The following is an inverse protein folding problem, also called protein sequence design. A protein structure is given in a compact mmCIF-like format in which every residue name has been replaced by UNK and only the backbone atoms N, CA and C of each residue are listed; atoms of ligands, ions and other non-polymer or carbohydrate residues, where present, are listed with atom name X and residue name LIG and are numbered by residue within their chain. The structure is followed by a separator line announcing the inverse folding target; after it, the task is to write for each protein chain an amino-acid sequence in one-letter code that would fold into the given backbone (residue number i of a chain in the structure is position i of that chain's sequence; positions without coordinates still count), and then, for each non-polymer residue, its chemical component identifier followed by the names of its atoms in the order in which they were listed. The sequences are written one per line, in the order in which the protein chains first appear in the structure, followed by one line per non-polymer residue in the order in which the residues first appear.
data_IF_317983559173
#
_entry.id   IF_317983559173
#
_cell.length_a   1.000
_cell.length_b   1.000
_cell.length_c   1.000
_cell.angle_alpha   90.00
_cell.angle_beta   90.00
_cell.angle_gamma   90.00
#
_symmetry.space_group_name_H-M   'P 1'
#
loop_
_entity.id
_entity.type
_entity.pdbx_description
1 polymer ?
#
# COMPACT_ATOMS: atom_id res chain seq x y z
N UNK A 1 -45.63 5.72 -33.98
CA UNK A 1 -45.55 5.00 -32.30
C UNK A 1 -44.21 4.59 -32.37
N UNK A 2 -43.48 6.16 -31.46
CA UNK A 2 -42.28 5.94 -31.16
C UNK A 2 -41.89 5.00 -30.00
N UNK A 3 -41.02 3.58 -30.52
CA UNK A 3 -40.50 3.21 -29.99
C UNK A 3 -39.03 3.52 -29.36
N UNK A 4 -39.25 4.20 -28.30
CA UNK A 4 -37.85 4.75 -27.67
C UNK A 4 -37.19 3.74 -26.75
N UNK A 5 -36.09 3.69 -27.92
CA UNK A 5 -34.93 2.11 -26.96
C UNK A 5 -34.46 2.99 -25.76
N UNK A 6 -34.81 1.97 -24.67
CA UNK A 6 -34.07 1.81 -22.86
C UNK A 6 -32.70 1.69 -23.71
N UNK A 7 -31.85 2.45 -23.75
CA UNK A 7 -30.54 2.32 -23.36
C UNK A 7 -30.41 1.95 -22.28
N UNK A 8 -29.74 0.75 -21.52
CA UNK A 8 -29.37 0.46 -20.30
C UNK A 8 -28.03 0.85 -20.19
N UNK A 9 -27.98 1.34 -19.35
CA UNK A 9 -26.46 2.47 -19.26
C UNK A 9 -25.70 1.22 -17.84
N UNK A 10 -25.47 0.43 -18.29
CA UNK A 10 -24.62 -0.97 -17.24
C UNK A 10 -23.62 0.06 -16.48
N UNK A 11 -23.36 0.82 -15.49
CA UNK A 11 -23.03 1.46 -14.35
C UNK A 11 -21.46 -0.30 -14.28
N UNK A 12 -20.22 -0.31 -14.50
CA UNK A 12 -19.53 -0.96 -14.35
C UNK A 12 -19.10 -0.81 -12.57
N UNK A 13 -18.98 -1.61 -12.17
CA UNK A 13 -18.68 -1.31 -10.51
C UNK A 13 -17.25 -0.98 -10.65
N UNK A 14 -16.33 -0.26 -10.75
CA UNK A 14 -14.73 0.28 -10.57
C UNK A 14 -14.60 -0.74 -9.20
N UNK A 15 -14.28 -1.94 -9.27
CA UNK A 15 -13.38 -2.90 -8.18
C UNK A 15 -11.96 -2.10 -7.87
N UNK A 16 -12.13 -1.44 -6.76
CA UNK A 16 -10.91 -1.74 -6.28
C UNK A 16 -9.92 -2.32 -6.28
N UNK A 17 -8.47 -2.69 -6.88
CA UNK A 17 -7.56 -3.87 -7.20
C UNK A 17 -7.48 -4.37 -5.69
N UNK A 18 -7.00 -3.18 -4.31
CA UNK A 18 -7.11 -3.40 -3.32
C UNK A 18 -8.07 -3.79 -2.32
N UNK A 19 -7.90 -4.69 -1.02
CA UNK A 19 -8.78 -5.00 -0.60
C UNK A 19 -8.44 -4.42 1.06
N UNK A 20 -9.09 -3.63 1.57
CA UNK A 20 -8.93 -2.58 2.77
C UNK A 20 -8.59 -3.81 4.22
N UNK A 21 -9.89 -4.72 4.52
CA UNK A 21 -9.84 -5.43 5.41
C UNK A 21 -8.59 -6.22 5.01
N UNK A 22 -8.28 -6.85 4.22
CA UNK A 22 -7.11 -7.91 3.95
C UNK A 22 -5.46 -6.94 4.30
N UNK A 23 -5.81 -5.82 3.85
CA UNK A 23 -4.34 -5.10 4.05
C UNK A 23 -4.36 -4.91 5.21
N UNK A 24 -5.41 -4.45 6.04
CA UNK A 24 -4.85 -4.28 7.62
C UNK A 24 -4.83 -5.69 8.20
N UNK A 25 -4.95 -6.84 7.65
CA UNK A 25 -4.25 -7.85 8.47
C UNK A 25 -2.68 -7.85 7.99
N UNK A 26 -2.36 -7.38 7.14
CA UNK A 26 -0.97 -6.97 6.58
C UNK A 26 -0.10 -6.47 7.60
N UNK A 27 -0.91 -5.10 7.65
CA UNK A 27 -0.22 -3.96 8.58
C UNK A 27 0.76 -4.06 10.08
N UNK A 28 0.54 -5.48 10.04
CA UNK A 28 1.09 -5.55 11.51
C UNK A 28 2.72 -5.85 11.48
N UNK A 29 3.47 -6.69 10.27
CA UNK A 29 4.19 -6.22 9.67
C UNK A 29 5.24 -4.81 9.41
N UNK A 30 4.50 -3.88 9.26
CA UNK A 30 4.78 -2.42 8.71
C UNK A 30 4.93 -1.87 10.18
N UNK A 31 3.81 -2.22 11.16
CA UNK A 31 3.73 -1.13 12.77
C UNK A 31 5.08 -1.04 13.55
N UNK A 32 5.68 -2.20 13.10
CA UNK A 32 6.93 -2.34 14.27
C UNK A 32 7.82 -1.44 14.40
N UNK A 33 7.93 -0.88 13.04
CA UNK A 33 8.97 0.23 12.42
C UNK A 33 8.22 1.62 12.57
N UNK A 34 7.04 1.55 11.76
CA UNK A 34 6.29 2.89 10.96
C UNK A 34 5.66 3.18 11.97
N UNK A 35 5.18 2.67 13.23
CA UNK A 35 3.78 2.73 14.02
C UNK A 35 4.73 3.34 15.98
N UNK A 36 6.10 3.05 15.76
CA UNK A 36 6.71 3.50 17.29
C UNK A 36 6.41 5.41 17.29
N UNK A 37 6.04 5.38 17.83
CA UNK A 37 5.90 7.06 18.66
C UNK A 37 7.05 7.62 18.59
N UNK A 38 6.82 9.14 17.46
CA UNK A 38 7.99 9.87 17.25
C UNK A 38 8.59 9.43 16.02
N UNK A 39 8.35 8.64 14.85
CA UNK A 39 8.79 8.08 13.81
C UNK A 39 10.15 7.19 13.84
N UNK A 40 10.52 6.93 15.11
CA UNK A 40 11.62 6.69 14.68
C UNK A 40 11.87 4.62 15.61
N UNK A 41 12.97 4.05 15.44
CA UNK A 41 13.04 2.65 16.07
C UNK A 41 13.62 2.90 17.53
N UNK A 42 13.77 1.99 18.12
CA UNK A 42 14.19 1.89 19.49
C UNK A 42 15.41 1.12 19.05
N UNK A 43 16.18 1.10 20.50
CA UNK A 43 17.27 0.09 20.28
C UNK A 43 17.99 -0.94 19.89
N UNK A 44 18.91 -1.60 18.98
CA UNK A 44 20.09 -0.71 19.30
C UNK A 44 20.84 0.53 18.64
N UNK A 45 19.62 0.82 17.30
CA UNK A 45 20.39 2.20 16.73
C UNK A 45 19.01 3.00 16.28
N UNK A 46 18.95 4.03 16.73
CA UNK A 46 17.67 5.08 16.80
C UNK A 46 18.02 5.72 15.92
N UNK A 47 16.84 5.18 14.76
CA UNK A 47 16.64 6.46 13.32
C UNK A 47 15.33 6.58 12.79
N UNK A 48 15.23 7.88 12.29
CA UNK A 48 14.39 7.87 11.95
C UNK A 48 13.16 6.70 10.74
N UNK A 49 11.93 6.70 10.94
CA UNK A 49 11.27 6.02 9.99
C UNK A 49 10.17 7.02 9.75
N UNK A 50 9.56 6.60 8.61
CA UNK A 50 8.87 7.18 7.75
C UNK A 50 7.28 7.12 8.66
N UNK A 51 6.50 8.62 8.73
CA UNK A 51 4.83 7.78 9.36
C UNK A 51 4.66 7.96 7.89
N UNK A 52 3.71 6.19 7.57
CA UNK A 52 3.26 6.13 6.46
C UNK A 52 1.22 6.20 6.31
N UNK A 53 0.97 6.01 7.75
CA UNK A 53 -0.50 6.33 7.85
C UNK A 53 -1.23 7.93 7.77
N UNK A 54 -2.05 8.01 6.99
CA UNK A 54 -2.48 9.30 5.88
C UNK A 54 -1.57 9.45 4.86
N UNK A 55 -0.96 8.81 4.02
CA UNK A 55 -0.23 8.91 3.13
C UNK A 55 -1.03 8.25 1.86
N UNK A 56 -1.15 9.02 0.97
CA UNK A 56 -1.55 8.77 -0.74
C UNK A 56 -1.22 7.15 -1.12
N UNK A 57 -2.25 6.58 -0.88
CA UNK A 57 -2.41 5.26 -1.54
C UNK A 57 -1.25 5.24 -2.72
N UNK A 58 -1.59 5.74 -3.77
CA UNK A 58 -1.11 5.33 -5.18
C UNK A 58 0.75 6.00 -4.80
N UNK A 59 0.95 6.54 -3.95
CA UNK A 59 2.14 6.86 -3.78
C UNK A 59 2.98 6.03 -2.68
N UNK A 60 2.53 4.54 -2.00
CA UNK A 60 2.57 3.84 -0.69
C UNK A 60 2.76 2.18 -1.89
N UNK A 61 2.04 2.24 -3.02
CA UNK A 61 2.29 1.64 -3.94
C UNK A 61 3.04 1.19 -4.67
N UNK A 62 3.58 2.81 -5.42
CA UNK A 62 4.68 2.80 -5.75
C UNK A 62 6.23 2.96 -5.66
N UNK A 63 5.84 3.41 -3.83
CA UNK A 63 7.16 2.96 -3.26
C UNK A 63 7.68 1.99 -3.02
N UNK A 64 6.85 0.88 -2.84
CA UNK A 64 6.99 -0.64 -2.53
C UNK A 64 7.32 -0.83 -4.01
N UNK A 65 6.62 -0.84 -4.26
CA UNK A 65 7.07 -1.52 -6.12
C UNK A 65 8.34 -1.22 -6.50
N UNK A 66 9.00 0.25 -5.91
CA UNK A 66 10.43 0.61 -6.44
C UNK A 66 11.20 -0.02 -5.56
N UNK A 67 10.85 -0.33 -4.33
CA UNK A 67 11.91 -1.20 -2.96
C UNK A 67 12.02 -2.42 -3.77
N UNK A 68 10.59 -3.21 -4.11
CA UNK A 68 11.28 -4.63 -4.60
C UNK A 68 12.04 -4.75 -5.79
N UNK A 69 11.79 -3.50 -6.75
CA UNK A 69 12.31 -3.62 -8.17
C UNK A 69 14.18 -3.42 -7.89
N UNK A 70 14.07 -2.62 -6.57
CA UNK A 70 15.32 -2.08 -6.79
C UNK A 70 15.51 -0.68 -7.25
N UNK A 71 14.31 0.08 -7.63
CA UNK A 71 14.67 1.35 -8.14
C UNK A 71 14.58 2.81 -7.08
N UNK A 72 14.45 1.84 -5.91
CA UNK A 72 14.18 2.44 -4.52
C UNK A 72 15.27 1.45 -3.44
N UNK A 73 16.42 2.17 -3.38
CA UNK A 73 16.99 1.27 -2.89
C UNK A 73 17.08 1.91 -1.07
N UNK A 74 16.69 0.94 -0.30
CA UNK A 74 17.11 0.83 1.33
C UNK A 74 16.99 -0.94 1.77
N UNK A 75 18.23 -1.02 2.62
CA UNK A 75 18.30 -2.74 2.88
C UNK A 75 17.17 -3.04 3.35
N UNK A 76 16.57 -2.30 4.45
CA UNK A 76 15.22 -2.69 5.34
C UNK A 76 13.61 -3.05 4.38
N UNK A 77 13.91 -2.48 3.46
CA UNK A 77 12.61 -1.75 2.60
C UNK A 77 12.60 -3.28 1.44
N UNK A 78 13.64 -3.40 1.43
CA UNK A 78 13.96 -4.12 -0.38
C UNK A 78 13.64 -5.41 0.29
N UNK A 79 13.95 -6.23 1.65
CA UNK A 79 13.81 -7.32 1.96
C UNK A 79 12.26 -7.30 2.80
N UNK A 80 11.50 -5.81 3.15
CA UNK A 80 10.18 -6.24 3.45
C UNK A 80 9.07 -6.12 1.79
N UNK A 81 9.51 -5.65 0.79
CA UNK A 81 8.82 -5.73 -0.26
C UNK A 81 9.14 -6.52 -1.27
N UNK A 82 10.56 -7.61 -1.02
CA UNK A 82 10.26 -8.83 -2.18
C UNK A 82 8.86 -9.54 -0.89
N UNK A 83 8.91 -10.04 -0.12
CA UNK A 83 8.30 -10.46 0.71
C UNK A 83 6.52 -10.41 0.43
N UNK A 84 5.93 -8.90 -0.38
CA UNK A 84 4.85 -8.83 -0.58
C UNK A 84 4.76 -9.01 -2.32
N UNK A 85 3.13 -9.71 -2.72
CA UNK A 85 2.72 -9.80 -3.85
C UNK A 85 2.27 -8.42 -4.52
N UNK A 86 2.00 -8.29 -5.46
CA UNK A 86 1.19 -7.32 -5.89
C UNK A 86 -0.02 -6.71 -5.21
N UNK A 87 -0.89 -7.68 -5.36
CA UNK A 87 -1.84 -7.33 -4.16
C UNK A 87 -1.98 -7.21 -3.46
N UNK A 88 -0.69 -7.28 -2.57
CA UNK A 88 -0.47 -7.13 -0.90
C UNK A 88 -0.29 -5.60 -0.83
N UNK A 89 0.53 -4.60 -1.93
CA UNK A 89 0.91 -3.50 -1.89
C UNK A 89 -0.14 -2.67 -2.42
N UNK A 90 -1.53 -3.18 -2.62
CA UNK A 90 -2.58 -2.22 -2.85
C UNK A 90 -3.56 -2.26 -2.29
#
# INVERSE_FOLDING_TARGET
MLLCSLLLVISGTVQATGDAVEGKKKTTMCIGCHGIDGYRTAYPKVYNVPKIGGQHTAYLVKALQAYKTGARSHPSMKVIAANLSTQDME
#
